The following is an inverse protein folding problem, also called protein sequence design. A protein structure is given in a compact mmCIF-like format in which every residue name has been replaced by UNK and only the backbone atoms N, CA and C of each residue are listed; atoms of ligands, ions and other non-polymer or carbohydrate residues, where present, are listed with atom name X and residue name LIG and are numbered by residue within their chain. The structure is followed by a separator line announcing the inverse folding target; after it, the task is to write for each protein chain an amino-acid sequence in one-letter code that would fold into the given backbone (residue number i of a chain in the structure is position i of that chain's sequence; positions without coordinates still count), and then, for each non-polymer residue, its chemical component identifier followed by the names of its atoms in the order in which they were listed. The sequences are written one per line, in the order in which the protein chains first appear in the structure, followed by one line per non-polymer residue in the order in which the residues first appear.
data_IF_136588368523
#
_entry.id   IF_136588368523
#
_cell.length_a   1.000
_cell.length_b   1.000
_cell.length_c   1.000
_cell.angle_alpha   90.00
_cell.angle_beta   90.00
_cell.angle_gamma   90.00
#
_symmetry.space_group_name_H-M   'P 1'
#
loop_
_entity.id
_entity.type
_entity.pdbx_description
1 polymer ?
#
# COMPACT_ATOMS: atom_id res chain seq x y z
N UNK A 1 -87.33 -1.90 50.34
CA UNK A 1 -85.64 -2.80 49.61
C UNK A 1 -85.30 -2.10 48.66
N UNK A 2 -83.99 -1.90 48.90
CA UNK A 2 -82.75 -1.11 48.00
C UNK A 2 -82.16 -1.90 47.83
N UNK A 3 -81.95 -2.40 46.34
CA UNK A 3 -80.90 -3.23 45.32
C UNK A 3 -79.45 -2.04 45.50
N UNK A 4 -78.48 -2.65 45.72
CA UNK A 4 -76.90 -2.24 45.81
C UNK A 4 -76.54 -2.45 44.22
N UNK A 5 -76.37 -2.04 43.31
CA UNK A 5 -75.35 -2.56 42.32
C UNK A 5 -74.39 -2.00 42.22
N UNK A 6 -73.31 -2.86 42.59
CA UNK A 6 -71.66 -3.74 42.55
C UNK A 6 -70.97 -3.15 41.07
N UNK A 7 -70.28 -2.03 40.75
CA UNK A 7 -69.57 -2.17 39.54
C UNK A 7 -68.10 -2.71 39.45
N UNK A 8 -68.22 -3.92 39.04
CA UNK A 8 -66.26 -4.45 38.47
C UNK A 8 -66.35 -4.06 37.62
N UNK A 9 -65.16 -2.61 37.82
CA UNK A 9 -63.96 -2.24 36.63
C UNK A 9 -62.71 -3.17 36.46
N UNK A 10 -63.11 -3.46 35.36
CA UNK A 10 -61.62 -4.29 34.94
C UNK A 10 -60.82 -3.58 34.42
N UNK A 11 -59.71 -3.33 35.24
CA UNK A 11 -58.49 -2.67 34.37
C UNK A 11 -57.51 -3.61 33.65
N UNK A 12 -57.63 -3.06 32.48
CA UNK A 12 -56.76 -3.61 31.65
C UNK A 12 -55.28 -3.00 31.50
N UNK A 13 -54.81 -3.82 31.81
CA UNK A 13 -53.19 -3.50 31.96
C UNK A 13 -52.46 -4.10 30.60
N UNK A 14 -52.18 -2.67 29.73
CA UNK A 14 -51.83 -3.13 28.34
C UNK A 14 -49.97 -2.97 28.52
N UNK A 15 -49.72 -4.33 28.52
CA UNK A 15 -48.12 -4.19 28.14
C UNK A 15 -47.64 -3.86 27.26
N UNK A 16 -46.70 -1.90 27.16
CA UNK A 16 -46.22 -1.89 26.48
C UNK A 16 -44.56 -2.61 26.28
N UNK A 17 -44.52 -3.32 24.94
CA UNK A 17 -43.35 -3.97 24.56
C UNK A 17 -42.43 -2.85 23.60
N UNK A 18 -41.39 -2.63 24.75
CA UNK A 18 -40.45 -1.67 24.13
C UNK A 18 -39.41 -2.58 23.23
N UNK A 19 -39.77 -2.42 22.09
CA UNK A 19 -38.45 -3.00 21.15
C UNK A 19 -36.96 -1.98 21.09
N UNK A 20 -36.44 -2.67 22.04
CA UNK A 20 -34.95 -2.09 21.93
C UNK A 20 -34.36 -2.66 20.75
N UNK A 21 -34.62 -1.55 20.01
CA UNK A 21 -33.60 -1.78 18.92
C UNK A 21 -32.24 -1.69 18.96
N UNK A 22 -32.09 -2.92 18.39
CA UNK A 22 -30.10 -3.15 18.49
C UNK A 22 -29.48 -2.43 18.25
N UNK A 23 -28.68 -1.52 18.80
CA UNK A 23 -27.81 -0.36 17.82
C UNK A 23 -27.30 -1.53 16.55
N UNK A 24 -27.65 -1.05 15.16
CA UNK A 24 -27.36 -0.92 13.99
C UNK A 24 -25.38 -0.37 13.93
N UNK A 25 -24.99 -1.51 14.20
CA UNK A 25 -23.71 -0.93 14.06
C UNK A 25 -23.52 -0.82 12.41
N UNK A 26 -23.45 0.03 12.08
CA UNK A 26 -22.92 0.35 10.53
C UNK A 26 -21.78 -0.80 10.18
N UNK A 27 -22.14 -1.44 8.92
CA UNK A 27 -21.16 -2.09 8.82
C UNK A 27 -20.01 -1.03 8.28
N UNK A 28 -18.76 -1.42 8.85
CA UNK A 28 -17.98 -0.17 8.87
C UNK A 28 -16.93 -0.92 7.67
N UNK A 29 -17.37 -1.54 6.64
CA UNK A 29 -16.07 -2.23 5.57
C UNK A 29 -15.18 -2.78 6.27
N UNK A 30 -14.00 -3.83 5.07
CA UNK A 30 -13.00 -3.93 5.46
C UNK A 30 -12.08 -2.50 5.31
N UNK A 31 -10.73 -2.91 5.56
CA UNK A 31 -9.55 -1.74 5.94
C UNK A 31 -9.60 -1.56 4.40
N UNK A 32 -9.48 -3.12 3.57
CA UNK A 32 -9.30 -2.26 1.81
C UNK A 32 -11.26 -2.73 1.15
N UNK A 33 -11.31 -1.69 0.54
CA UNK A 33 -12.42 -2.04 -0.31
C UNK A 33 -12.01 -2.12 -2.23
N UNK A 34 -13.46 -2.41 -3.02
CA UNK A 34 -13.18 -2.29 -4.40
C UNK A 34 -13.79 -1.23 -4.75
N UNK A 35 -13.51 -0.44 -6.00
CA UNK A 35 -14.84 0.27 -6.60
C UNK A 35 -15.24 1.68 -5.98
N UNK A 36 -15.36 1.80 -4.54
CA UNK A 36 -15.47 2.93 -3.76
C UNK A 36 -15.32 2.53 -2.60
N UNK A 37 -15.13 4.02 -1.79
CA UNK A 37 -15.47 3.76 -0.07
C UNK A 37 -16.10 3.12 0.13
N UNK A 38 -15.88 2.27 1.23
CA UNK A 38 -17.02 0.65 1.57
C UNK A 38 -17.86 0.55 0.87
N UNK A 39 -17.12 0.20 -0.34
CA UNK A 39 -17.16 -0.58 -1.43
C UNK A 39 -17.59 -2.34 -1.06
N UNK A 40 -17.22 -3.30 -1.93
CA UNK A 40 -17.12 -4.78 -2.02
C UNK A 40 -16.00 -4.27 -1.40
N UNK A 41 -15.68 -5.31 -0.21
CA UNK A 41 -14.73 -5.69 0.63
C UNK A 41 -13.18 -6.64 -0.59
N UNK A 42 -12.24 -5.93 -0.56
CA UNK A 42 -11.23 -6.99 -0.72
C UNK A 42 -11.30 -7.95 0.07
N UNK A 43 -10.71 -9.32 -0.80
CA UNK A 43 -10.78 -11.01 -0.86
C UNK A 43 -9.38 -11.05 -0.36
N UNK A 44 -9.37 -12.00 0.82
CA UNK A 44 -7.98 -12.80 1.15
C UNK A 44 -7.61 -13.60 -0.52
N UNK A 45 -6.30 -13.26 -1.03
CA UNK A 45 -6.18 -14.11 -2.43
C UNK A 45 -6.24 -13.00 -3.38
N UNK A 46 -6.71 -12.13 -3.27
CA UNK A 46 -6.68 -11.17 -4.37
C UNK A 46 -5.02 -10.21 -4.60
N UNK A 47 -5.03 -10.09 -6.02
CA UNK A 47 -4.33 -9.72 -6.38
C UNK A 47 -4.33 -8.10 -6.82
N UNK A 48 -3.68 -7.42 -6.01
CA UNK A 48 -3.47 -5.63 -6.11
C UNK A 48 -2.14 -5.44 -6.86
N UNK A 49 -2.69 -4.26 -8.13
CA UNK A 49 -1.42 -3.84 -9.26
C UNK A 49 -1.43 -2.73 -9.03
N UNK A 50 -0.53 -1.75 -9.41
CA UNK A 50 -0.34 -0.59 -9.49
C UNK A 50 0.97 -0.60 -10.17
N UNK A 51 0.55 0.40 -11.37
CA UNK A 51 2.20 1.17 -12.26
C UNK A 51 2.30 2.23 -11.79
N UNK A 52 3.60 2.85 -11.48
CA UNK A 52 4.26 4.25 -11.39
C UNK A 52 3.60 5.17 -12.26
N UNK A 53 2.89 6.27 -11.67
CA UNK A 53 1.40 7.27 -11.80
C UNK A 53 2.16 8.01 -13.20
N UNK A 54 1.08 8.25 -14.30
CA UNK A 54 1.21 8.97 -15.36
C UNK A 54 2.08 9.97 -15.12
N UNK A 55 2.72 10.52 -15.80
CA UNK A 55 3.90 11.95 -15.73
C UNK A 55 4.73 11.84 -14.90
N UNK A 56 4.62 10.73 -13.93
CA UNK A 56 5.56 10.59 -12.96
C UNK A 56 6.88 9.70 -12.99
N UNK A 57 7.66 9.33 -12.52
CA UNK A 57 8.59 8.54 -12.42
C UNK A 57 9.26 7.82 -10.97
N UNK A 58 9.63 6.62 -10.87
CA UNK A 58 10.06 6.03 -9.81
C UNK A 58 11.58 6.15 -9.75
N UNK A 59 12.07 7.16 -8.81
CA UNK A 59 13.12 7.81 -8.78
C UNK A 59 13.95 7.43 -7.45
N UNK A 60 15.64 6.85 -7.44
CA UNK A 60 16.62 6.30 -6.83
C UNK A 60 17.69 8.15 -6.62
N UNK A 61 17.30 8.57 -5.52
CA UNK A 61 18.33 9.73 -5.40
C UNK A 61 19.40 9.40 -4.72
N UNK A 62 20.80 9.82 -5.48
CA UNK A 62 22.02 9.90 -4.38
C UNK A 62 21.80 10.62 -3.25
N UNK A 63 21.00 11.67 -3.11
CA UNK A 63 21.11 12.56 -2.03
C UNK A 63 19.95 12.80 -1.40
N UNK A 64 19.53 12.40 0.12
CA UNK A 64 18.04 13.00 0.35
C UNK A 64 17.49 14.22 0.00
N UNK A 65 16.32 14.35 -0.64
CA UNK A 65 15.60 15.42 -1.31
C UNK A 65 16.64 16.12 -2.77
N UNK A 66 17.50 14.85 -3.16
CA UNK A 66 18.15 15.74 -4.61
C UNK A 66 17.84 15.11 -6.11
N UNK A 67 17.98 15.85 -6.71
CA UNK A 67 17.40 15.60 -8.08
C UNK A 67 18.15 14.59 -8.92
N UNK A 68 19.89 14.62 -8.55
CA UNK A 68 20.60 13.03 -9.07
C UNK A 68 20.39 11.70 -8.67
N UNK A 69 20.42 11.20 -9.71
CA UNK A 69 19.94 9.64 -9.01
C UNK A 69 20.13 9.08 -10.73
N UNK A 70 19.03 7.88 -10.58
CA UNK A 70 18.57 7.00 -11.57
C UNK A 70 17.33 6.98 -11.34
N UNK A 71 16.10 7.32 -12.63
CA UNK A 71 14.73 7.57 -13.01
C UNK A 71 14.61 6.33 -13.83
N UNK A 72 13.22 6.02 -13.28
CA UNK A 72 12.66 5.09 -13.80
C UNK A 72 11.27 5.39 -14.56
N UNK A 73 10.95 5.40 -15.63
CA UNK A 73 9.68 5.32 -16.82
C UNK A 73 8.75 4.67 -16.57
N UNK A 74 9.23 3.24 -15.94
CA UNK A 74 8.26 2.16 -15.52
C UNK A 74 8.45 1.81 -14.96
N UNK A 75 7.04 1.44 -13.75
CA UNK A 75 7.74 0.62 -12.42
C UNK A 75 6.47 -0.10 -12.00
N UNK A 76 6.23 -1.21 -12.07
CA UNK A 76 5.06 -2.00 -11.35
C UNK A 76 5.28 -2.80 -9.72
N UNK A 77 4.42 -2.56 -8.87
CA UNK A 77 4.28 -3.37 -7.76
C UNK A 77 3.01 -4.67 -7.92
N UNK A 78 3.25 -5.86 -7.44
CA UNK A 78 1.85 -6.84 -7.80
C UNK A 78 2.15 -6.62 -5.89
N UNK A 79 1.04 -6.91 -5.28
CA UNK A 79 0.61 -7.76 -3.55
C UNK A 79 -0.44 -8.53 -3.88
N UNK A 80 -0.43 -9.55 -2.78
CA UNK A 80 -1.43 -10.37 -2.78
C UNK A 80 -2.31 -10.16 -1.35
N UNK A 81 -3.28 -9.68 -1.22
CA UNK A 81 -4.23 -9.65 0.54
C UNK A 81 -4.20 -10.94 1.22
N UNK A 82 -3.39 -10.68 2.01
CA UNK A 82 -3.17 -11.63 3.15
C UNK A 82 -4.27 -11.87 4.33
N UNK A 83 -4.52 -10.71 4.68
CA UNK A 83 -5.71 -10.41 6.27
C UNK A 83 -6.59 -9.04 5.79
N UNK A 84 -7.77 -8.81 5.69
CA UNK A 84 -8.37 -7.93 5.54
C UNK A 84 -9.87 -7.68 6.29
N UNK A 85 -9.03 -7.04 7.74
CA UNK A 85 -9.85 -7.52 8.75
C UNK A 85 -11.20 -5.53 8.66
N UNK A 86 -12.46 -5.37 9.30
CA UNK A 86 -13.13 -4.27 9.63
C UNK A 86 -12.44 -3.06 9.64
N UNK A 87 -12.56 -2.21 9.47
CA UNK A 87 -11.72 -0.87 9.67
C UNK A 87 -12.69 -0.33 10.92
N UNK A 88 -12.00 0.55 11.79
CA UNK A 88 -10.93 0.71 11.58
C UNK A 88 -9.87 -0.23 12.10
N UNK A 89 -9.03 -0.63 11.69
CA UNK A 89 -8.34 -1.49 11.17
C UNK A 89 -6.49 -1.52 10.35
N UNK A 90 -5.43 -2.43 10.47
CA UNK A 90 -4.68 -2.82 9.53
C UNK A 90 -4.69 -3.85 8.31
N UNK A 91 -4.84 -3.70 7.32
CA UNK A 91 -5.02 -4.89 5.97
C UNK A 91 -3.33 -5.23 5.96
N UNK A 92 -3.08 -6.88 5.83
CA UNK A 92 -1.91 -7.43 5.56
C UNK A 92 -1.98 -8.19 4.17
N UNK A 93 -0.81 -7.29 3.10
CA UNK A 93 -0.19 -8.06 2.41
C UNK A 93 0.70 -8.55 1.67
N UNK A 94 0.78 -9.68 0.70
CA UNK A 94 2.74 -10.38 0.35
C UNK A 94 2.89 -9.31 -0.74
N UNK A 95 4.02 -8.28 -1.04
CA UNK A 95 4.31 -7.78 -1.87
C UNK A 95 5.28 -8.75 -2.45
N UNK A 96 4.46 -9.50 -4.08
CA UNK A 96 5.43 -10.66 -4.51
C UNK A 96 6.18 -10.11 -5.80
N UNK A 97 6.20 -8.75 -5.89
CA UNK A 97 6.53 -8.34 -7.09
C UNK A 97 6.83 -6.97 -7.61
N UNK A 98 8.01 -6.46 -7.54
CA UNK A 98 8.46 -4.93 -8.17
C UNK A 98 9.27 -4.87 -9.25
N UNK A 99 8.71 -4.19 -10.32
CA UNK A 99 9.58 -3.83 -11.47
C UNK A 99 9.67 -2.88 -11.83
N UNK A 100 11.23 -2.63 -12.52
CA UNK A 100 11.56 -1.31 -13.09
C UNK A 100 12.27 -1.37 -14.68
N UNK A 101 11.49 -0.06 -15.47
CA UNK A 101 11.72 -0.62 -16.32
C UNK A 101 12.11 0.79 -17.31
N UNK A 102 12.41 1.30 -18.38
CA UNK A 102 12.94 2.72 -18.96
C UNK A 102 13.80 3.47 -18.41
N UNK A 103 15.08 3.01 -17.94
CA UNK A 103 15.45 3.98 -16.29
C UNK A 103 16.78 4.55 -17.00
N UNK A 104 16.68 5.75 -16.87
CA UNK A 104 17.79 6.48 -16.79
C UNK A 104 18.78 7.00 -15.93
N UNK A 105 19.85 7.40 -16.02
CA UNK A 105 20.35 8.32 -15.06
C UNK A 105 21.44 9.77 -15.36
N UNK A 106 21.55 10.61 -14.33
CA UNK A 106 21.67 11.97 -14.19
C UNK A 106 23.22 11.99 -13.29
N UNK A 107 23.75 11.12 -13.53
CA UNK A 107 24.77 10.31 -12.14
C UNK A 107 26.46 10.84 -12.88
N UNK A 108 26.54 11.69 -12.87
CA UNK A 108 27.79 11.77 -12.96
C UNK A 108 28.89 10.45 -13.54
N UNK A 109 29.34 10.39 -14.67
CA UNK A 109 30.28 9.30 -14.93
C UNK A 109 29.77 7.90 -15.50
N UNK A 110 28.14 8.26 -15.08
CA UNK A 110 27.43 7.04 -15.62
C UNK A 110 26.67 7.30 -16.64
N UNK A 111 26.75 5.81 -17.80
CA UNK A 111 26.67 6.25 -19.44
C UNK A 111 25.31 6.23 -19.80
N UNK A 112 24.69 5.01 -18.66
CA UNK A 112 23.20 4.21 -19.02
C UNK A 112 23.21 3.67 -17.69
N UNK A 113 21.82 2.69 -17.34
CA UNK A 113 21.35 1.66 -17.06
C UNK A 113 20.90 0.67 -17.22
N UNK A 114 22.03 -0.24 -16.68
CA UNK A 114 21.73 -1.63 -17.47
C UNK A 114 20.58 -2.33 -17.06
N UNK A 115 20.29 -2.42 -15.47
CA UNK A 115 19.02 -3.00 -14.90
C UNK A 115 18.94 -2.35 -13.62
N UNK A 116 17.44 -2.13 -13.34
CA UNK A 116 17.23 -2.13 -11.75
C UNK A 116 16.68 -3.81 -11.37
N UNK A 117 16.53 -3.75 -10.06
CA UNK A 117 16.21 -5.17 -9.96
C UNK A 117 16.06 -4.96 -8.12
N UNK A 118 14.92 -5.49 -7.39
CA UNK A 118 14.17 -5.67 -6.24
C UNK A 118 14.63 -7.13 -5.89
N UNK A 119 15.45 -7.15 -5.26
CA UNK A 119 15.85 -8.65 -4.47
C UNK A 119 14.91 -9.31 -3.25
N UNK A 120 14.90 -10.18 -3.01
CA UNK A 120 14.39 -10.87 -1.59
C UNK A 120 13.10 -10.93 -1.60
N UNK A 121 11.91 -10.39 -2.10
CA UNK A 121 10.64 -10.44 -2.41
C UNK A 121 10.21 -12.15 -2.11
N UNK A 122 8.91 -12.28 -1.60
CA UNK A 122 8.02 -11.42 -1.21
C UNK A 122 8.03 -10.32 0.28
N UNK A 123 7.57 -9.31 0.43
CA UNK A 123 7.74 -8.47 1.88
C UNK A 123 6.62 -8.48 2.16
N UNK A 124 6.74 -8.17 3.47
CA UNK A 124 5.27 -8.04 4.21
C UNK A 124 4.68 -6.33 4.24
N UNK A 125 3.93 -6.25 3.61
CA UNK A 125 2.91 -5.36 3.41
C UNK A 125 1.85 -4.90 4.61
N UNK A 126 1.88 -3.60 5.00
CA UNK A 126 0.83 -3.54 5.94
C UNK A 126 -0.19 -2.35 5.27
N UNK A 127 -1.23 -1.88 5.34
CA UNK A 127 -2.16 -0.72 4.83
C UNK A 127 -3.01 -0.82 6.10
N UNK A 128 -2.96 0.69 6.89
CA UNK A 128 -3.99 0.90 7.82
C UNK A 128 -4.79 1.64 7.90
N UNK A 129 -5.74 1.83 7.95
CA UNK A 129 -7.03 2.51 7.76
C UNK A 129 -7.05 4.09 7.89
N UNK A 130 -5.76 4.70 8.08
CA UNK A 130 -5.21 6.05 8.42
C UNK A 130 -4.34 6.19 7.25
N UNK A 131 -4.05 5.38 6.27
CA UNK A 131 -3.57 5.61 4.99
C UNK A 131 -2.12 5.19 5.16
N UNK A 132 -1.93 4.73 6.47
CA UNK A 132 -0.59 4.91 6.51
C UNK A 132 0.15 3.31 5.50
N UNK A 133 0.99 3.20 5.19
CA UNK A 133 1.54 2.11 4.10
C UNK A 133 2.89 1.58 4.76
N UNK A 134 3.05 0.37 4.74
CA UNK A 134 4.39 0.13 5.32
C UNK A 134 4.76 -1.46 4.72
N UNK A 135 6.28 -0.88 4.03
CA UNK A 135 6.65 -2.67 3.19
C UNK A 135 7.52 -2.78 4.17
N UNK A 136 7.80 -3.99 4.46
CA UNK A 136 9.30 -4.51 5.40
C UNK A 136 9.57 -5.67 4.96
N UNK A 137 11.02 -5.88 4.73
CA UNK A 137 11.62 -7.01 5.05
C UNK A 137 11.94 -7.94 5.96
N UNK A 138 12.54 -9.10 5.90
CA UNK A 138 13.16 -9.53 7.61
C UNK A 138 14.62 -9.38 7.84
N UNK A 139 15.16 -9.43 9.21
CA UNK A 139 16.55 -9.29 9.47
C UNK A 139 17.11 -10.25 8.66
N UNK A 140 17.14 -11.24 7.63
CA UNK A 140 17.72 -12.05 7.47
C UNK A 140 17.72 -11.41 5.29
N UNK A 141 16.28 -11.23 5.04
CA UNK A 141 16.37 -10.66 3.75
C UNK A 141 15.67 -9.51 3.33
N UNK A 142 16.44 -8.09 3.77
CA UNK A 142 16.08 -7.39 3.96
C UNK A 142 15.71 -6.91 2.41
N UNK A 143 14.53 -5.35 2.55
CA UNK A 143 14.44 -4.65 0.68
C UNK A 143 15.74 -4.60 0.27
N UNK A 144 15.72 -4.94 -0.82
CA UNK A 144 17.27 -4.98 -1.06
C UNK A 144 16.96 -4.57 -2.36
N UNK A 145 17.34 -3.58 -3.47
CA UNK A 145 17.83 -3.03 -4.66
C UNK A 145 19.38 -2.86 -5.22
N UNK A 146 19.52 -3.57 -6.43
CA UNK A 146 20.10 -4.01 -6.97
C UNK A 146 20.67 -3.25 -8.29
N UNK A 147 20.88 -2.25 -8.56
CA UNK A 147 21.31 -1.07 -9.85
C UNK A 147 23.00 -1.58 -10.56
N UNK A 148 22.86 -1.78 -11.92
CA UNK A 148 23.71 -2.24 -12.52
C UNK A 148 23.92 -1.04 -13.41
N UNK A 149 24.81 -0.27 -13.40
CA UNK A 149 25.43 0.90 -13.96
C UNK A 149 26.40 0.93 -14.54
N UNK A 150 25.93 1.06 -16.78
CA UNK A 150 27.33 1.49 -17.20
C UNK A 150 27.94 3.07 -17.05
N UNK A 151 29.33 2.75 -16.81
CA UNK A 151 30.04 3.66 -17.12
C UNK A 151 31.29 4.16 -18.08
N UNK A 152 31.77 4.31 -18.40
CA UNK A 152 33.38 5.01 -19.10
C UNK A 152 34.07 3.72 -18.87
N UNK A 153 34.42 3.39 -17.95
CA UNK A 153 35.31 2.32 -17.63
C UNK A 153 34.58 1.04 -17.38
N UNK A 154 33.64 0.78 -17.70
CA UNK A 154 33.05 -0.49 -17.76
C UNK A 154 31.52 -0.79 -16.65
N UNK A 155 31.17 -1.51 -16.16
CA UNK A 155 29.76 -1.42 -15.56
C UNK A 155 30.00 -1.51 -14.03
N UNK A 156 29.38 -0.98 -13.24
CA UNK A 156 29.34 -1.06 -11.42
C UNK A 156 28.68 -1.58 -11.17
N UNK A 157 28.14 -2.45 -10.21
CA UNK A 157 26.62 -2.88 -9.41
C UNK A 157 27.03 -2.15 -8.08
N UNK A 158 25.70 -1.36 -7.66
CA UNK A 158 25.31 -0.77 -6.33
C UNK A 158 24.07 -1.58 -5.77
N UNK A 159 24.47 -2.17 -4.89
CA UNK A 159 23.26 -3.31 -3.64
C UNK A 159 23.09 -1.69 -2.47
N UNK A 160 21.79 -1.78 -2.60
CA UNK A 160 21.06 -0.73 -1.48
C UNK A 160 20.29 -2.15 -0.57
N UNK A 161 19.80 -1.40 0.59
CA UNK A 161 19.46 -2.11 1.65
C UNK A 161 18.17 -1.14 2.41
N UNK A 162 17.53 -1.67 2.57
CA UNK A 162 16.43 -0.48 3.78
C UNK A 162 15.87 -2.08 4.64
N UNK A 163 15.63 -1.93 5.98
CA UNK A 163 14.75 -3.05 6.67
C UNK A 163 12.71 -2.91 6.36
N UNK A 164 12.96 -1.36 6.61
CA UNK A 164 11.83 -1.15 5.57
C UNK A 164 11.50 0.35 4.97
N UNK A 165 10.15 0.48 4.43
CA UNK A 165 10.14 1.80 3.70
C UNK A 165 8.77 2.22 3.94
N UNK A 166 8.46 3.24 4.26
CA UNK A 166 6.64 3.61 4.25
C UNK A 166 6.69 4.90 3.50
N UNK A 167 4.40 4.38 2.97
CA UNK A 167 4.47 5.34 2.34
C UNK A 167 2.75 5.60 2.40
N UNK A 168 1.96 6.59 1.81
CA UNK A 168 1.01 6.78 1.83
C UNK A 168 -0.38 6.55 0.95
N UNK A 169 -1.02 6.36 1.27
CA UNK A 169 -2.54 5.48 0.68
C UNK A 169 -3.07 7.16 0.51
N UNK A 170 -3.73 7.63 -0.42
CA UNK A 170 -4.70 8.75 -1.10
C UNK A 170 -6.10 7.58 -2.14
N UNK A 171 -7.08 8.10 -1.30
CA UNK A 171 -8.44 7.27 -1.84
C UNK A 171 -8.78 8.75 -3.06
N UNK A 172 -7.87 10.11 -3.36
CA UNK A 172 -8.26 11.28 -4.56
C UNK A 172 -7.93 10.04 -5.79
N UNK A 173 -6.79 9.89 -5.78
CA UNK A 173 -6.72 8.83 -6.79
C UNK A 173 -6.48 7.60 -6.98
N UNK A 174 -6.54 6.88 -5.70
CA UNK A 174 -6.09 5.86 -5.54
C UNK A 174 -4.53 5.04 -5.83
N UNK A 175 -4.14 6.40 -4.94
CA UNK A 175 -2.58 6.16 -5.11
C UNK A 175 -1.86 5.57 -3.89
N UNK A 176 -0.42 5.25 -4.00
CA UNK A 176 1.15 4.82 -3.01
C UNK A 176 1.75 6.13 -3.25
N UNK A 177 1.84 6.60 -2.23
CA UNK A 177 3.41 7.64 -2.38
C UNK A 177 4.51 7.37 -1.48
N UNK A 178 5.29 7.22 -1.99
CA UNK A 178 6.66 6.69 -1.46
C UNK A 178 7.24 8.32 -1.67
N UNK A 179 7.74 8.58 -0.28
CA UNK A 179 8.88 9.88 -0.11
C UNK A 179 9.86 9.95 0.34
N UNK A 180 11.13 9.92 -0.04
CA UNK A 180 12.67 9.87 0.13
C UNK A 180 12.54 9.01 1.03
N UNK A 181 13.00 8.15 0.58
CA UNK A 181 12.68 6.39 1.59
C UNK A 181 14.31 5.79 1.63
N UNK A 182 14.98 5.84 2.68
CA UNK A 182 16.38 5.51 2.61
C UNK A 182 16.75 4.69 2.58
N UNK A 183 18.00 4.25 2.00
CA UNK A 183 18.18 2.84 1.84
C UNK A 183 19.86 2.87 1.70
N UNK A 184 20.39 2.12 2.54
CA UNK A 184 22.06 2.19 2.87
C UNK A 184 22.67 1.48 1.91
N UNK A 185 23.65 1.70 1.27
CA UNK A 185 24.65 0.71 0.35
C UNK A 185 24.98 -0.33 1.46
N UNK A 186 24.87 -1.70 1.03
CA UNK A 186 25.43 -2.94 1.03
C UNK A 186 26.28 -3.59 0.80
N UNK A 187 26.70 -3.55 -0.54
CA UNK A 187 27.92 -3.67 -1.66
C UNK A 187 27.72 -2.82 -3.03
N UNK A 188 29.32 -2.95 -3.27
CA UNK A 188 29.67 -2.16 -4.61
C UNK A 188 30.54 -1.32 -3.95
N UNK A 189 31.17 -0.88 -5.39
CA UNK A 189 32.68 0.02 -5.10
C UNK A 189 32.24 1.21 -4.74
N UNK A 190 33.40 1.87 -4.35
CA UNK A 190 33.54 3.19 -3.88
C UNK A 190 32.85 4.39 -4.39
N UNK A 191 32.63 4.09 -5.66
CA UNK A 191 31.92 5.39 -6.35
C UNK A 191 30.54 5.08 -6.74
N UNK A 192 29.43 4.25 -5.84
CA UNK A 192 28.77 3.63 -5.53
C UNK A 192 27.79 4.72 -4.64
N UNK A 193 27.28 5.68 -4.51
CA UNK A 193 26.43 6.42 -3.23
C UNK A 193 26.95 6.13 -1.96
N UNK A 194 26.72 6.38 -1.07
CA UNK A 194 26.41 5.67 0.36
C UNK A 194 25.04 5.38 0.80
N UNK A 195 24.46 6.06 -0.04
CA UNK A 195 22.72 6.33 0.54
C UNK A 195 21.74 5.99 -0.98
N UNK A 196 21.25 5.46 -1.36
CA UNK A 196 19.76 6.06 -2.15
C UNK A 196 18.31 6.45 -1.47
N UNK A 197 17.58 7.05 -2.47
CA UNK A 197 16.46 7.21 -1.64
C UNK A 197 15.32 7.35 -2.90
N UNK A 198 14.78 6.31 -1.93
CA UNK A 198 13.57 6.45 -3.23
C UNK A 198 12.20 6.90 -3.42
N UNK A 199 11.90 7.59 -4.07
CA UNK A 199 10.69 7.97 -4.54
C UNK A 199 9.45 7.79 -5.39
N UNK A 200 8.43 7.88 -5.42
CA UNK A 200 7.11 7.18 -6.63
C UNK A 200 6.58 7.40 -5.88
N UNK A 201 5.32 7.55 -6.83
CA UNK A 201 3.79 7.67 -6.93
C UNK A 201 3.65 6.52 -7.87
N UNK A 202 2.53 5.63 -7.11
CA UNK A 202 1.94 4.49 -7.58
C UNK A 202 0.22 4.56 -7.89
N UNK A 203 -0.03 4.64 -8.83
CA UNK A 203 -1.45 4.92 -9.16
C UNK A 203 -2.00 4.92 -10.61
N UNK A 204 -3.56 4.01 -10.79
CA UNK A 204 -4.27 3.90 -9.44
C UNK A 204 -4.34 2.46 -8.79
N UNK A 205 -3.81 1.88 -7.91
CA UNK A 205 -4.05 0.78 -6.92
C UNK A 205 -5.16 -0.27 -7.86
N UNK A 206 -5.32 -1.55 -8.23
CA UNK A 206 -5.99 -2.20 -8.68
C UNK A 206 -6.40 -3.19 -8.58
N UNK A 207 -7.20 -3.61 -8.18
CA UNK A 207 -7.82 -5.56 -8.24
C UNK A 207 -7.96 -6.16 -9.22
N UNK A 208 -6.89 -6.56 -9.77
CA UNK A 208 -6.49 -7.42 -10.64
C UNK A 208 -7.24 -8.69 -10.55
N UNK A 209 -7.62 -9.20 -9.77
CA UNK A 209 -8.52 -10.30 -9.53
C UNK A 209 -9.66 -10.71 -10.08
N UNK A 210 -10.25 -8.85 -9.73
CA UNK A 210 -12.01 -8.55 -9.69
C UNK A 210 -12.27 -8.19 -11.55
N UNK A 211 -13.33 -8.51 -12.20
CA UNK A 211 -13.74 -8.34 -13.51
C UNK A 211 -13.44 -6.74 -13.41
N UNK A 212 -13.74 -5.64 -14.63
CA UNK A 212 -12.95 -4.64 -14.68
C UNK A 212 -11.59 -4.16 -14.18
N UNK A 213 -10.98 -4.81 -13.25
CA UNK A 213 -9.83 -4.40 -12.27
C UNK A 213 -10.37 -3.12 -11.70
N UNK A 214 -11.12 -2.91 -10.74
CA UNK A 214 -11.58 -1.56 -9.95
C UNK A 214 -10.43 -1.52 -8.67
N UNK A 215 -10.58 0.24 -8.80
CA UNK A 215 -9.58 0.75 -7.83
C UNK A 215 -9.63 -0.02 -6.50
N UNK A 216 -8.74 0.22 -5.71
CA UNK A 216 -8.68 -0.07 -4.18
C UNK A 216 -8.69 0.80 -3.35
N UNK A 217 -9.61 1.15 -2.39
CA UNK A 217 -10.16 2.32 -1.34
C UNK A 217 -9.44 1.53 -0.30
N UNK A 218 -9.07 2.65 0.76
CA UNK A 218 -8.49 2.13 2.11
C UNK A 218 -9.40 4.01 3.11
N UNK A 219 -10.31 1.94 4.30
CA UNK A 219 -10.99 3.05 4.84
C UNK A 219 -10.42 2.89 5.93
#
# INVERSE_FOLDING_TARGET
MRFSRTIVATAVATVSLALIGAPAYADTGAVLTTGSLAGTNATVGDVLTAAVSTGTTAFFATASGGSTGVSCAASTFTATVVDNPAAPGTATESTTAQTFGTCTANILGVTKVNSVAVNNAPFATTVASDGTVTVSGTDTAPIQTTLSLGTILGSITCVYQAASIAGTASNTDNSITFTNQAFAKSSGPITCPSNGYFTAVYAPVLDSSVTDTPAIFTN
#
